data_IF_360135068575
#
_entry.id   IF_360135068575
#
_cell.length_a   1.000
_cell.length_b   1.000
_cell.length_c   1.000
_cell.angle_alpha   90.00
_cell.angle_beta   90.00
_cell.angle_gamma   90.00
#
_symmetry.space_group_name_H-M   'P 1'
#
loop_
_entity.id
_entity.type
_entity.pdbx_description
1 polymer ?
#
# COMPACT_ATOMS: atom_id res chain seq x y z
N UNK A 1 24.57 -1.18 9.82
CA UNK A 1 24.13 -0.14 10.22
C UNK A 1 24.78 0.89 9.19
N UNK A 2 25.51 0.69 8.51
CA UNK A 2 26.07 1.47 6.98
C UNK A 2 24.61 1.87 6.03
N UNK A 3 23.77 1.34 6.20
CA UNK A 3 22.40 1.87 5.23
C UNK A 3 21.45 2.67 5.77
N UNK A 4 21.33 2.88 6.90
CA UNK A 4 20.99 3.71 7.94
C UNK A 4 21.97 5.15 7.63
N UNK A 5 23.15 4.77 7.55
CA UNK A 5 24.03 6.25 7.37
C UNK A 5 24.32 6.43 6.12
N UNK A 6 23.97 5.79 5.03
CA UNK A 6 23.85 6.12 3.72
C UNK A 6 22.42 6.55 3.82
N UNK A 7 20.92 6.24 3.80
CA UNK A 7 19.93 6.76 3.78
C UNK A 7 20.21 8.16 4.70
N UNK A 8 20.67 8.28 5.30
CA UNK A 8 20.77 9.98 6.37
C UNK A 8 21.08 11.02 5.56
N UNK A 9 22.41 10.33 4.63
CA UNK A 9 23.62 11.23 3.75
C UNK A 9 22.70 11.56 1.91
N UNK A 10 21.66 10.69 1.57
CA UNK A 10 21.20 10.37 0.62
C UNK A 10 19.30 10.99 0.75
N UNK A 11 18.66 11.40 1.71
CA UNK A 11 17.58 11.29 1.78
C UNK A 11 17.15 12.35 2.86
N UNK A 12 18.04 12.91 3.71
CA UNK A 12 17.68 14.00 4.57
C UNK A 12 17.45 15.72 4.05
N UNK A 13 16.80 16.12 3.67
CA UNK A 13 15.83 17.41 3.20
C UNK A 13 16.57 18.45 4.35
N UNK A 14 16.61 17.91 5.57
CA UNK A 14 16.91 19.03 7.02
C UNK A 14 17.88 19.72 7.14
N UNK A 15 19.27 19.17 6.47
CA UNK A 15 20.25 19.02 7.34
C UNK A 15 21.37 19.18 6.13
N UNK A 16 22.75 20.29 6.32
CA UNK A 16 23.79 20.43 4.88
C UNK A 16 24.33 19.52 4.51
N UNK A 17 24.16 17.74 4.92
CA UNK A 17 24.14 16.89 4.58
C UNK A 17 23.32 15.84 3.48
N UNK A 18 22.67 16.18 2.45
CA UNK A 18 22.02 15.92 1.23
C UNK A 18 23.31 16.20 0.28
N UNK A 19 24.06 15.12 -0.01
CA UNK A 19 24.63 14.95 -0.79
C UNK A 19 24.69 14.42 -2.17
N UNK A 20 23.37 13.65 -2.48
CA UNK A 20 22.82 13.37 -3.49
C UNK A 20 22.64 14.42 -4.77
N UNK A 21 22.32 15.50 -4.57
CA UNK A 21 22.42 16.22 -5.76
C UNK A 21 23.63 16.97 -6.19
N UNK A 22 24.96 16.91 -4.95
CA UNK A 22 26.20 16.97 -5.55
C UNK A 22 26.59 16.02 -5.70
N UNK A 23 26.82 14.70 -5.79
CA UNK A 23 26.88 13.71 -6.80
C UNK A 23 27.06 13.72 -8.40
N UNK A 24 28.17 13.46 -8.95
CA UNK A 24 28.58 13.31 -10.45
C UNK A 24 27.30 12.14 -10.99
N UNK A 25 26.82 12.15 -12.06
CA UNK A 25 26.13 11.16 -12.46
C UNK A 25 26.03 9.86 -12.54
N UNK A 26 26.95 9.71 -13.16
CA UNK A 26 27.69 8.08 -13.00
C UNK A 26 27.85 7.77 -11.43
N UNK A 27 28.23 8.28 -10.43
CA UNK A 27 28.24 8.33 -9.05
C UNK A 27 26.49 7.45 -8.73
N UNK A 28 25.80 8.51 -8.95
CA UNK A 28 24.32 8.61 -8.84
C UNK A 28 24.14 7.13 -9.67
N UNK A 29 24.25 7.05 -10.91
CA UNK A 29 23.72 5.52 -11.57
C UNK A 29 24.24 4.35 -10.46
N UNK A 30 25.22 4.62 -10.18
CA UNK A 30 25.82 3.40 -9.39
C UNK A 30 25.05 2.86 -8.19
N UNK A 31 25.33 4.23 -7.45
CA UNK A 31 24.31 3.77 -5.90
C UNK A 31 22.41 3.23 -6.60
N UNK A 32 22.03 3.91 -7.57
CA UNK A 32 21.06 3.41 -8.09
C UNK A 32 20.54 1.44 -8.05
N UNK A 33 22.01 1.13 -8.70
CA UNK A 33 22.09 -0.09 -9.25
C UNK A 33 22.20 -0.87 -8.06
N UNK A 34 23.58 -0.20 -7.44
CA UNK A 34 23.74 -1.05 -6.45
C UNK A 34 22.91 -1.33 -5.22
N UNK A 35 21.42 -0.33 -5.11
CA UNK A 35 20.65 -0.54 -3.98
C UNK A 35 19.60 -1.68 -4.51
N UNK A 36 19.01 -1.58 -5.74
CA UNK A 36 18.43 -2.45 -6.55
C UNK A 36 19.00 -3.85 -6.79
N UNK A 37 20.16 -4.00 -6.74
CA UNK A 37 21.08 -5.40 -6.72
C UNK A 37 20.87 -5.76 -5.31
N UNK A 38 21.27 -4.88 -4.46
CA UNK A 38 21.42 -5.31 -2.83
C UNK A 38 19.66 -5.79 -2.10
N UNK A 39 19.03 -5.33 -2.80
CA UNK A 39 17.68 -5.56 -2.43
C UNK A 39 17.26 -6.89 -3.12
N UNK A 40 17.63 -7.58 -4.16
CA UNK A 40 17.59 -8.58 -4.97
C UNK A 40 18.54 -9.98 -4.02
N UNK A 41 19.38 -9.60 -3.48
CA UNK A 41 20.20 -10.47 -3.09
C UNK A 41 19.95 -10.64 -1.22
N UNK A 42 19.59 -9.64 -0.77
CA UNK A 42 19.94 -9.24 0.81
C UNK A 42 18.56 -10.74 1.45
N UNK A 43 18.83 -11.23 2.46
CA UNK A 43 18.44 -12.09 3.03
C UNK A 43 18.05 -12.15 4.43
N UNK A 44 18.51 -11.18 4.83
CA UNK A 44 17.81 -10.90 6.37
C UNK A 44 17.06 -9.36 5.96
N UNK A 45 15.91 -9.74 6.83
CA UNK A 45 14.59 -8.60 6.63
C UNK A 45 15.40 -7.80 7.55
N UNK A 46 15.58 -7.76 8.49
CA UNK A 46 16.22 -6.57 8.91
C UNK A 46 17.08 -5.12 8.18
N UNK A 47 18.17 -5.87 7.12
CA UNK A 47 18.53 -5.21 5.92
C UNK A 47 17.57 -5.13 4.99
N UNK A 48 17.11 -5.57 4.49
CA UNK A 48 16.15 -5.68 2.92
C UNK A 48 15.71 -4.55 4.23
N UNK A 49 14.75 -4.39 4.91
CA UNK A 49 13.62 -2.95 5.44
C UNK A 49 14.68 -1.85 4.96
N UNK A 50 15.69 -1.91 5.83
CA UNK A 50 16.24 -0.78 5.67
C UNK A 50 16.78 -0.26 3.94
N UNK A 51 17.00 -1.63 3.18
CA UNK A 51 17.47 -1.41 1.80
C UNK A 51 16.27 -0.30 1.33
N UNK A 52 14.84 -1.28 1.30
CA UNK A 52 13.49 -0.73 0.49
C UNK A 52 13.53 0.55 0.97
N UNK A 53 13.64 1.28 2.46
CA UNK A 53 13.34 2.47 2.95
C UNK A 53 13.77 3.08 1.98
N UNK A 54 15.68 3.00 1.94
CA UNK A 54 16.02 3.86 1.32
C UNK A 54 15.56 3.82 -0.36
N UNK A 55 15.56 2.95 -1.20
CA UNK A 55 15.13 2.99 -2.31
C UNK A 55 13.52 3.54 -2.17
N UNK A 56 12.65 4.04 -1.35
CA UNK A 56 11.64 4.62 -1.41
C UNK A 56 11.78 6.27 -0.95
N UNK A 57 12.64 6.38 -0.29
CA UNK A 57 13.13 7.75 -0.14
C UNK A 57 13.82 8.65 -1.49
N UNK A 58 14.69 7.72 -1.88
CA UNK A 58 15.33 8.30 -2.24
C UNK A 58 14.96 8.75 -3.91
N UNK A 59 13.65 7.54 -4.48
CA UNK A 59 13.08 7.19 -5.28
C UNK A 59 11.55 8.58 -5.10
N UNK A 60 11.16 8.54 -3.63
CA UNK A 60 10.58 9.97 -3.94
C UNK A 60 11.05 11.30 -4.28
N UNK A 61 12.60 11.24 -3.87
CA UNK A 61 12.93 12.66 -3.81
C UNK A 61 13.68 12.95 -5.71
N UNK A 62 13.69 11.81 -6.33
CA UNK A 62 14.12 12.30 -7.55
C UNK A 62 12.68 11.86 -9.06
N UNK A 63 12.06 10.72 -8.59
CA UNK A 63 10.84 10.95 -9.04
C UNK A 63 10.28 11.71 -9.89
N UNK A 64 9.92 13.16 -8.91
CA UNK A 64 9.33 14.23 -9.57
C UNK A 64 9.89 14.94 -10.69
N UNK A 65 11.73 15.00 -10.20
CA UNK A 65 12.40 15.08 -11.55
C UNK A 65 12.42 14.69 -12.89
N UNK A 66 11.62 13.20 -13.03
CA UNK A 66 11.79 12.51 -13.98
C UNK A 66 13.08 11.26 -14.08
N UNK A 67 13.57 11.83 -12.97
CA UNK A 67 14.63 10.30 -12.61
C UNK A 67 14.35 9.18 -12.04
N UNK A 68 15.11 8.10 -12.20
CA UNK A 68 15.24 6.80 -12.41
C UNK A 68 14.04 5.96 -12.62
N UNK A 69 14.09 5.65 -14.10
CA UNK A 69 13.38 5.03 -15.00
C UNK A 69 13.48 3.73 -14.97
N UNK A 70 14.27 3.08 -14.26
CA UNK A 70 14.82 1.54 -13.95
C UNK A 70 14.11 1.41 -12.69
N UNK A 71 13.62 2.07 -11.72
CA UNK A 71 12.96 1.50 -10.96
C UNK A 71 11.73 0.61 -10.60
N UNK A 72 10.90 1.75 -11.82
CA UNK A 72 9.06 0.91 -12.19
C UNK A 72 9.47 -0.35 -13.00
N UNK A 73 10.44 -0.72 -14.07
CA UNK A 73 10.51 -1.93 -14.65
C UNK A 73 10.90 -3.01 -13.56
N UNK A 74 11.91 -2.42 -12.72
CA UNK A 74 12.46 -3.49 -11.61
C UNK A 74 11.66 -4.23 -10.79
N UNK A 75 10.46 -3.00 -9.92
CA UNK A 75 9.39 -3.26 -9.41
C UNK A 75 8.37 -4.09 -9.60
N UNK A 76 7.84 -3.96 -11.14
CA UNK A 76 6.88 -4.68 -11.34
C UNK A 76 7.71 -6.24 -11.81
N UNK A 77 8.90 -6.45 -12.46
CA UNK A 77 9.33 -7.90 -12.27
C UNK A 77 9.63 -8.38 -11.41
N UNK A 78 10.20 -7.75 -10.11
CA UNK A 78 9.90 -7.98 -8.43
C UNK A 78 8.69 -8.80 -8.04
N UNK A 79 7.50 -8.15 -8.55
CA UNK A 79 5.84 -8.46 -7.87
C UNK A 79 5.59 -9.87 -8.97
N UNK A 80 6.24 -9.90 -10.13
CA UNK A 80 5.89 -10.96 -10.84
C UNK A 80 6.86 -12.12 -10.48
N UNK A 81 8.22 -12.07 -10.13
CA UNK A 81 8.78 -13.12 -10.10
C UNK A 81 8.48 -14.41 -8.59
N UNK A 82 7.18 -15.50 -9.12
CA UNK A 82 6.92 -16.23 -8.24
C UNK A 82 7.96 -17.19 -6.85
N UNK A 83 9.27 -16.58 -7.48
CA UNK A 83 10.01 -17.79 -5.72
C UNK A 83 10.65 -16.80 -4.94
N UNK A 84 10.56 -15.49 -5.21
CA UNK A 84 11.19 -14.97 -3.89
C UNK A 84 10.00 -13.73 -3.30
N UNK A 85 9.18 -14.50 -2.41
CA UNK A 85 8.19 -13.91 -1.42
C UNK A 85 8.88 -12.49 -0.61
N UNK A 86 10.05 -12.60 -0.29
CA UNK A 86 10.35 -11.41 0.43
C UNK A 86 10.26 -10.01 -0.68
N UNK A 87 11.10 -10.41 -1.74
CA UNK A 87 11.38 -9.33 -3.03
C UNK A 87 9.93 -8.83 -3.26
N UNK A 88 9.17 -9.80 -3.37
CA UNK A 88 7.54 -9.48 -4.07
C UNK A 88 6.96 -8.41 -3.30
N UNK A 89 6.93 -8.80 -1.74
CA UNK A 89 6.79 -7.84 -0.64
C UNK A 89 7.11 -6.40 -0.52
N UNK A 90 8.78 -6.57 -0.93
CA UNK A 90 9.42 -5.36 -0.56
C UNK A 90 8.84 -4.69 -1.90
N UNK A 91 8.98 -4.81 -3.36
CA UNK A 91 8.42 -4.17 -4.28
C UNK A 91 6.86 -3.80 -3.95
N UNK A 92 6.18 -4.15 -3.86
CA UNK A 92 4.98 -3.70 -2.76
C UNK A 92 4.69 -2.57 -2.58
N UNK A 93 5.54 -2.81 -1.36
CA UNK A 93 5.90 -1.98 0.04
C UNK A 93 6.21 -0.77 -0.66
N UNK A 94 7.25 -0.97 -1.94
CA UNK A 94 8.08 0.40 -2.62
C UNK A 94 7.29 1.26 -3.11
N UNK A 95 6.42 -0.08 -3.78
CA UNK A 95 5.20 0.90 -5.04
C UNK A 95 3.97 1.63 -4.34
N UNK A 96 3.79 1.21 -3.02
CA UNK A 96 2.63 1.47 -1.94
C UNK A 96 2.76 3.03 -1.74
N UNK A 97 4.17 3.27 -1.40
CA UNK A 97 4.89 4.18 -0.89
C UNK A 97 5.32 5.21 -1.78
N UNK A 98 4.94 4.84 -3.07
CA UNK A 98 5.62 5.58 -4.30
C UNK A 98 4.76 6.04 -5.48
N UNK A 99 2.99 5.55 -4.69
CA UNK A 99 1.67 5.65 -5.55
C UNK A 99 1.48 6.98 -5.83
N UNK A 100 1.51 8.16 -4.97
CA UNK A 100 1.11 9.47 -5.61
C UNK A 100 2.58 9.83 -6.39
N UNK A 101 3.18 9.67 -6.77
CA UNK A 101 4.57 10.01 -7.75
C UNK A 101 4.59 9.39 -9.07
N UNK A 102 4.22 8.11 -8.98
CA UNK A 102 4.07 7.45 -10.00
C UNK A 102 2.47 6.95 -10.79
N UNK A 103 1.72 7.15 -9.82
CA UNK A 103 0.42 6.93 -10.74
C UNK A 103 0.10 7.42 -12.07
N UNK A 104 0.06 8.69 -12.36
CA UNK A 104 -0.15 9.51 -13.30
C UNK A 104 0.78 8.62 -14.99
N UNK A 105 1.75 8.27 -14.19
CA UNK A 105 2.69 7.75 -15.22
C UNK A 105 2.17 5.93 -15.41
N UNK A 106 1.28 5.53 -14.64
CA UNK A 106 0.93 4.23 -14.12
C UNK A 106 -0.44 3.72 -15.12
N UNK A 107 -1.68 5.59 -15.59
CA UNK A 107 -2.59 5.45 -16.28
C UNK A 107 -2.64 4.36 -17.36
N UNK A 108 -1.69 4.49 -18.44
CA UNK A 108 -1.90 3.20 -19.92
C UNK A 108 -1.62 1.73 -19.58
N UNK A 109 -1.03 1.69 -18.13
CA UNK A 109 -0.86 0.27 -17.41
C UNK A 109 -1.84 -0.06 -16.47
N UNK A 110 -2.84 0.26 -16.16
CA UNK A 110 -3.79 -0.12 -15.69
C UNK A 110 -4.22 -1.34 -15.26
N UNK A 111 -4.18 -2.27 -16.42
CA UNK A 111 -4.59 -3.56 -16.53
C UNK A 111 -3.69 -4.26 -15.90
N UNK A 112 -2.11 -3.99 -16.70
CA UNK A 112 -1.40 -4.90 -15.89
C UNK A 112 -1.27 -4.86 -14.71
N UNK A 113 -1.69 -3.67 -13.58
CA UNK A 113 -1.31 -3.34 -12.07
C UNK A 113 -2.74 -4.20 -11.55
N UNK A 114 -3.84 -4.01 -12.05
CA UNK A 114 -5.02 -4.72 -11.92
C UNK A 114 -4.40 -6.28 -11.71
N UNK A 115 -3.97 -6.95 -12.94
CA UNK A 115 -3.36 -8.26 -13.11
C UNK A 115 -2.78 -8.72 -11.74
N UNK A 116 -1.51 -7.78 -11.41
CA UNK A 116 -0.67 -7.82 -10.91
C UNK A 116 -1.32 -7.93 -9.22
N UNK A 117 -2.29 -7.02 -8.59
CA UNK A 117 -2.58 -7.01 -7.69
C UNK A 117 -3.74 -8.04 -7.22
N UNK A 118 -4.14 -8.42 -8.56
CA UNK A 118 -5.14 -8.98 -8.18
C UNK A 118 -4.43 -10.92 -7.88
N UNK A 119 -3.41 -11.04 -8.84
CA UNK A 119 -2.42 -12.27 -8.69
C UNK A 119 -1.75 -12.18 -6.88
N UNK A 120 -1.40 -11.17 -6.32
CA UNK A 120 -1.32 -11.06 -5.22
C UNK A 120 -1.54 -11.33 -4.16
N UNK A 121 -3.04 -10.68 -4.07
CA UNK A 121 -4.19 -11.16 -2.86
C UNK A 121 -4.69 -12.67 -2.87
N UNK A 122 -4.48 -12.93 -4.25
CA UNK A 122 -5.38 -14.31 -4.43
C UNK A 122 -4.62 -15.17 -4.64
N UNK A 123 -3.45 -15.33 -4.91
CA UNK A 123 -1.97 -16.64 -5.11
C UNK A 123 -1.67 -16.80 -4.23
N UNK A 124 -1.01 -15.65 -3.23
CA UNK A 124 0.25 -15.74 -2.85
C UNK A 124 0.26 -15.98 -1.51
N UNK A 125 0.98 -17.22 -1.13
CA UNK A 125 0.85 -17.95 0.26
C UNK A 125 1.17 -17.57 1.35
N UNK A 126 1.92 -16.72 1.22
CA UNK A 126 1.99 -15.55 2.06
C UNK A 126 1.37 -14.27 2.69
N UNK A 127 1.08 -14.35 4.00
CA UNK A 127 -0.13 -13.07 4.69
C UNK A 127 0.76 -11.81 4.32
N UNK A 128 2.27 -11.97 4.52
CA UNK A 128 3.19 -10.61 4.20
C UNK A 128 2.63 -9.95 2.81
N UNK A 129 2.80 -10.77 1.81
CA UNK A 129 2.25 -10.31 0.47
C UNK A 129 1.21 -9.99 0.26
N UNK A 130 -0.12 -10.74 0.33
CA UNK A 130 -1.43 -10.49 0.46
C UNK A 130 -1.42 -8.86 1.18
N UNK A 131 -0.75 -8.44 2.46
CA UNK A 131 -1.12 -7.31 3.32
C UNK A 131 0.25 -6.15 2.41
N UNK A 132 0.73 -6.63 1.87
CA UNK A 132 1.60 -5.38 0.86
C UNK A 132 0.99 -5.11 -0.33
N UNK A 133 -0.17 -5.96 -0.81
CA UNK A 133 -0.60 -5.73 -1.74
C UNK A 133 -2.18 -5.15 -1.41
N UNK A 134 -2.35 -5.05 -0.50
CA UNK A 134 -3.43 -4.29 -0.23
C UNK A 134 -3.30 -2.98 0.20
N UNK A 135 -2.26 -2.66 1.22
CA UNK A 135 -1.57 -1.81 1.14
C UNK A 135 -1.36 -0.65 -0.17
N UNK A 136 -0.69 -1.61 -1.32
CA UNK A 136 -0.08 -0.98 -2.36
C UNK A 136 -1.33 -0.44 -3.44
N UNK A 137 -2.21 -1.61 -3.11
CA UNK A 137 -3.89 -1.13 -4.23
C UNK A 137 -4.38 0.06 -3.59
N UNK A 138 -4.59 0.11 -2.37
CA UNK A 138 -5.22 1.16 -1.21
C UNK A 138 -4.55 2.62 -1.54
N UNK A 139 -3.46 2.61 -1.57
CA UNK A 139 -2.68 3.81 -2.02
C UNK A 139 -2.32 3.95 -3.09
N UNK A 140 -2.32 3.05 -4.45
CA UNK A 140 -2.75 3.26 -5.61
C UNK A 140 -3.97 3.52 -5.88
N UNK A 141 -5.20 3.30 -5.33
CA UNK A 141 -6.77 3.81 -5.96
C UNK A 141 -6.61 5.04 -5.85
N UNK A 142 -6.45 5.69 -4.41
CA UNK A 142 -6.44 7.03 -3.66
C UNK A 142 -5.74 8.09 -4.94
N UNK A 143 -4.45 7.33 -5.56
CA UNK A 143 -3.96 8.27 -6.49
C UNK A 143 -4.67 8.65 -7.85
N UNK A 144 -5.35 7.55 -8.28
CA UNK A 144 -6.25 7.53 -9.34
C UNK A 144 -7.34 8.86 -9.53
N UNK A 145 -7.13 10.24 -10.31
CA UNK A 145 -8.17 10.98 -10.77
C UNK A 145 -9.46 10.83 -10.60
N UNK A 146 -9.36 9.32 -11.62
CA UNK A 146 -10.83 9.23 -12.58
C UNK A 146 -11.66 8.24 -11.95
N UNK A 147 -12.90 8.25 -11.52
CA UNK A 147 -14.03 7.37 -10.78
C UNK A 147 -13.86 5.99 -11.48
N UNK A 148 -14.03 6.57 -13.22
CA UNK A 148 -13.76 4.87 -13.88
C UNK A 148 -12.76 4.22 -14.30
N UNK A 149 -11.14 4.85 -13.59
CA UNK A 149 -9.95 3.96 -13.39
C UNK A 149 -10.20 3.43 -12.30
N UNK A 150 -10.44 3.73 -11.29
CA UNK A 150 -11.21 3.75 -9.52
C UNK A 150 -11.74 2.26 -10.17
N UNK A 151 -13.20 2.39 -10.57
CA UNK A 151 -13.60 1.19 -10.91
C UNK A 151 -13.54 -0.06 -11.67
N UNK A 152 -12.29 0.28 -12.18
CA UNK A 152 -11.01 -1.49 -12.45
C UNK A 152 -10.79 -2.05 -11.36
N UNK A 153 -10.76 -1.79 -10.08
CA UNK A 153 -10.41 -2.56 -8.97
C UNK A 153 -11.56 -2.62 -8.21
N UNK A 154 -12.89 -2.41 -8.43
CA UNK A 154 -14.05 -2.91 -7.10
C UNK A 154 -13.80 -4.33 -7.12
N UNK A 155 -13.22 -5.35 -8.20
CA UNK A 155 -13.48 -6.54 -8.04
C UNK A 155 -12.10 -6.94 -6.92
N UNK A 156 -11.41 -6.17 -7.00
CA UNK A 156 -10.11 -6.88 -5.65
C UNK A 156 -10.78 -6.02 -4.08
N UNK A 157 -11.97 -5.57 -3.83
CA UNK A 157 -12.29 -4.97 -2.85
C UNK A 157 -12.67 -6.36 -1.65
N UNK A 158 -13.48 -7.34 -2.62
CA UNK A 158 -13.76 -8.77 -1.41
C UNK A 158 -12.20 -9.71 -1.30
N UNK A 159 -11.08 -9.53 -2.30
CA UNK A 159 -10.27 -10.02 -1.80
C UNK A 159 -9.10 -9.30 -0.88
N UNK A 160 -9.32 -8.11 -0.65
CA UNK A 160 -8.58 -6.97 -0.07
C UNK A 160 -9.37 -7.63 1.93
N UNK A 161 -10.67 -7.32 1.86
CA UNK A 161 -11.44 -8.07 3.10
C UNK A 161 -11.24 -9.73 3.44
N UNK A 162 -10.78 -10.55 2.30
CA UNK A 162 -10.50 -11.66 2.69
C UNK A 162 -9.33 -11.80 3.18
N UNK A 163 -8.28 -11.15 2.78
CA UNK A 163 -6.96 -10.97 3.51
C UNK A 163 -7.23 -10.56 5.40
N UNK A 164 -8.23 -9.84 5.48
CA UNK A 164 -7.86 -9.05 6.59
C UNK A 164 -9.02 -10.78 7.76
N UNK A 165 -9.74 -10.99 6.87
CA UNK A 165 -10.27 -12.23 7.47
C UNK A 165 -9.41 -13.44 8.12
N UNK A 166 -8.73 -13.67 6.99
CA UNK A 166 -7.66 -14.42 6.85
C UNK A 166 -6.83 -14.33 8.05
N UNK A 167 -6.38 -13.26 8.08
CA UNK A 167 -5.37 -12.39 9.60
C UNK A 167 -6.15 -12.92 10.48
N UNK A 168 -7.16 -12.80 11.02
CA UNK A 168 -7.91 -12.36 12.16
C UNK A 168 -7.99 -13.91 12.29
N UNK A 169 -8.66 -14.80 11.25
CA UNK A 169 -8.92 -16.43 11.71
C UNK A 169 -7.60 -17.04 11.68
N UNK A 170 -6.17 -16.64 11.63
CA UNK A 170 -4.99 -16.89 11.80
C UNK A 170 -4.20 -16.73 13.46
N UNK A 171 -5.09 -15.78 13.95
CA UNK A 171 -4.83 -15.18 14.89
C UNK A 171 -3.37 -14.29 15.04
N UNK A 172 -3.35 -13.34 13.75
CA UNK A 172 -2.55 -12.48 13.51
C UNK A 172 -3.01 -11.61 13.65
N UNK A 173 -3.23 -11.08 14.69
CA UNK A 173 -4.23 -10.22 15.41
C UNK A 173 -3.14 -8.68 14.83
N UNK A 174 -2.04 -7.96 14.67
CA UNK A 174 -0.89 -7.28 14.23
C UNK A 174 -1.23 -6.99 12.71
N UNK A 175 -1.33 -8.32 12.19
CA UNK A 175 -1.59 -7.83 10.93
C UNK A 175 -2.84 -7.64 10.21
N UNK A 176 -3.74 -8.05 10.94
CA UNK A 176 -5.26 -7.50 10.87
C UNK A 176 -5.29 -6.13 11.12
N UNK A 177 -4.65 -5.51 12.27
CA UNK A 177 -4.52 -4.18 12.43
C UNK A 177 -4.03 -3.40 11.40
N UNK A 178 -2.93 -4.01 11.07
CA UNK A 178 -2.51 -3.45 10.03
C UNK A 178 -3.10 -3.06 8.83
N UNK A 179 -4.05 -4.30 8.08
CA UNK A 179 -5.16 -4.27 7.28
C UNK A 179 -6.26 -3.34 7.41
N UNK A 180 -6.79 -3.36 8.76
CA UNK A 180 -7.75 -2.24 9.19
C UNK A 180 -7.69 -1.18 9.16
N UNK A 181 -6.26 -0.46 9.71
CA UNK A 181 -5.60 1.03 9.22
C UNK A 181 -5.93 1.15 8.17
N UNK A 182 -5.54 0.55 6.72
CA UNK A 182 -5.49 0.61 5.56
C UNK A 182 -6.78 0.78 4.88
N UNK A 183 -7.75 -0.14 5.22
CA UNK A 183 -8.82 -0.02 4.93
C UNK A 183 -9.45 1.12 5.44
N UNK A 184 -9.09 1.82 6.65
CA UNK A 184 -9.77 3.15 7.50
C UNK A 184 -9.32 4.22 6.43
N UNK A 185 -8.33 3.76 5.95
CA UNK A 185 -7.84 5.15 4.90
C UNK A 185 -8.18 5.04 3.94
N UNK A 186 -9.05 4.08 3.00
CA UNK A 186 -9.58 3.96 2.28
C UNK A 186 -10.91 4.52 1.97
N UNK A 187 -11.50 4.46 3.40
CA UNK A 187 -12.78 4.46 3.66
C UNK A 187 -12.89 5.97 3.82
N UNK A 188 -11.85 7.08 4.44
CA UNK A 188 -11.73 8.31 4.00
C UNK A 188 -11.29 9.12 3.41
N UNK A 189 -10.40 8.42 2.60
CA UNK A 189 -9.76 9.23 1.01
C UNK A 189 -11.01 8.91 0.17
N UNK A 190 -11.65 7.91 -0.09
CA UNK A 190 -12.40 7.03 -0.80
C UNK A 190 -13.66 6.39 -1.03
N UNK A 191 -14.79 6.97 -0.25
CA UNK A 191 -15.94 6.64 0.00
C UNK A 191 -16.79 6.02 -0.41
N UNK A 192 -16.65 6.48 -2.17
CA UNK A 192 -17.07 5.58 -3.01
C UNK A 192 -16.79 4.71 -4.15
N UNK A 193 -15.68 4.08 -3.31
CA UNK A 193 -15.20 3.01 -4.04
C UNK A 193 -15.84 1.71 -2.86
N UNK A 194 -16.19 1.99 -1.75
CA UNK A 194 -16.91 1.12 -0.71
C UNK A 194 -18.73 1.20 -1.05
N UNK A 195 -19.23 2.11 -1.81
CA UNK A 195 -20.23 2.24 -1.52
C UNK A 195 -20.90 0.81 -2.29
N UNK A 196 -20.31 -0.12 -3.39
CA UNK A 196 -21.05 -1.13 -4.39
C UNK A 196 -21.41 -2.41 -3.03
N UNK A 197 -20.70 -2.49 -2.29
CA UNK A 197 -20.31 -3.35 -1.20
C UNK A 197 -20.38 -2.82 0.31
N UNK A 198 -21.14 -2.11 0.90
CA UNK A 198 -21.07 -1.54 1.68
C UNK A 198 -21.64 -1.73 2.85
N UNK A 199 -22.71 -2.65 2.38
CA UNK A 199 -23.39 -3.47 3.56
C UNK A 199 -22.20 -4.79 4.04
N UNK A 200 -22.03 -4.94 3.07
CA UNK A 200 -21.03 -6.65 3.77
C UNK A 200 -19.69 -5.67 4.37
N UNK A 201 -18.95 -4.90 4.01
CA UNK A 201 -17.88 -4.37 4.70
C UNK A 201 -18.54 -3.66 6.41
N UNK A 202 -19.38 -3.11 6.14
CA UNK A 202 -19.69 -2.69 7.82
C UNK A 202 -20.29 -3.44 8.12
N UNK A 203 -21.23 -4.89 7.63
CA UNK A 203 -21.16 -5.94 8.13
C UNK A 203 -19.96 -6.81 8.90
N UNK A 204 -18.93 -6.68 8.12
CA UNK A 204 -17.93 -7.55 8.48
C UNK A 204 -17.16 -6.51 9.91
N UNK A 205 -17.34 -5.43 9.87
CA UNK A 205 -16.98 -4.76 11.20
C UNK A 205 -17.48 -4.73 12.06
N UNK A 206 -18.89 -4.72 12.00
CA UNK A 206 -19.66 -4.69 13.37
C UNK A 206 -19.44 -6.36 13.58
N UNK A 207 -19.58 -6.91 12.80
CA UNK A 207 -18.81 -8.50 13.48
C UNK A 207 -17.66 -8.61 14.31
N UNK A 208 -16.63 -7.67 13.77
CA UNK A 208 -15.51 -7.35 13.97
C UNK A 208 -15.28 -6.73 15.36
N UNK A 209 -15.99 -5.86 15.63
CA UNK A 209 -16.24 -4.95 17.00
C UNK A 209 -16.96 -5.77 18.00
N UNK A 210 -18.04 -6.46 17.61
CA UNK A 210 -18.53 -7.40 18.46
C UNK A 210 -17.58 -8.65 19.08
N UNK A 211 -16.76 -9.31 18.43
CA UNK A 211 -16.06 -10.15 18.75
C UNK A 211 -15.25 -10.30 19.63
N UNK A 212 -15.67 -10.47 21.29
CA UNK A 212 -15.36 -10.79 22.36
C UNK A 212 -14.19 -11.21 23.02
N UNK A 213 -13.53 -12.35 21.77
CA UNK A 213 -12.75 -13.06 21.68
C UNK A 213 -11.15 -11.90 20.91
N UNK A 214 -11.47 -11.27 20.17
CA UNK A 214 -9.92 -10.49 19.43
C UNK A 214 -9.73 -9.46 20.33
N UNK A 215 -8.45 -8.82 19.98
CA UNK A 215 -8.11 -7.64 20.92
C UNK A 215 -8.67 -6.63 21.26
N UNK A 216 -8.76 -5.49 22.29
CA UNK A 216 -9.46 -4.56 22.39
C UNK A 216 -8.57 -3.33 21.39
N UNK A 217 -7.71 -3.34 20.91
CA UNK A 217 -6.95 -2.67 19.50
C UNK A 217 -8.10 -2.52 18.10
N UNK A 218 -7.79 -4.69 17.95
CA UNK A 218 -9.04 -4.79 16.68
C UNK A 218 -10.09 -4.46 16.89
N UNK A 219 -10.84 -4.69 17.43
CA UNK A 219 -12.24 -4.37 17.66
C UNK A 219 -12.31 -2.58 17.89
N UNK A 220 -11.58 -2.05 18.22
CA UNK A 220 -11.34 -0.48 17.93
C UNK A 220 -11.23 0.14 16.80
N UNK A 221 -10.29 -0.29 15.65
CA UNK A 221 -10.37 0.01 14.39
C UNK A 221 -11.20 -0.35 13.59
N UNK A 222 -12.51 -1.44 14.19
CA UNK A 222 -13.59 -2.05 12.98
C UNK A 222 -14.50 -1.09 13.25
N UNK A 223 -14.70 -0.43 14.88
CA UNK A 223 -15.41 0.60 14.93
C UNK A 223 -14.85 1.99 14.53
N UNK A 224 -13.94 2.51 14.69
CA UNK A 224 -13.15 3.41 13.69
C UNK A 224 -13.31 3.65 12.24
N UNK A 225 -13.30 2.49 11.91
CA UNK A 225 -13.97 2.14 10.41
C UNK A 225 -14.77 2.76 9.51
N UNK A 226 -16.10 2.09 10.59
CA UNK A 226 -17.62 2.36 10.69
C UNK A 226 -17.92 4.30 10.97
N UNK A 227 -17.40 4.50 11.84
CA UNK A 227 -17.08 6.03 11.79
C UNK A 227 -16.43 7.18 10.85
N UNK A 228 -15.32 6.95 10.79
CA UNK A 228 -14.35 7.44 9.41
C UNK A 228 -15.46 7.10 7.97
N UNK A 229 -15.87 5.86 7.48
CA UNK A 229 -16.83 5.78 6.43
C UNK A 229 -18.13 7.05 6.93
N UNK A 230 -18.69 6.48 8.05
CA UNK A 230 -20.21 7.44 8.02
C UNK A 230 -20.09 8.90 8.10
N UNK A 231 -18.77 9.30 9.02
CA UNK A 231 -18.50 10.89 8.50
C UNK A 231 -17.79 11.24 7.28
N UNK A 232 -17.27 10.58 6.30
CA UNK A 232 -17.11 11.00 5.00
C UNK A 232 -18.24 10.86 3.61
N UNK A 233 -19.09 10.23 4.53
CA UNK A 233 -20.42 9.80 3.70
C UNK A 233 -21.29 11.47 3.93
N UNK A 234 -21.08 12.10 5.02
CA UNK A 234 -21.57 13.09 5.55
C UNK A 234 -21.01 14.33 5.06
N UNK A 235 -19.79 14.37 4.62
CA UNK A 235 -18.87 15.27 3.51
C UNK A 235 -19.12 15.10 2.10
N UNK A 236 -19.56 14.41 1.91
CA UNK A 236 -19.65 13.75 0.23
C UNK A 236 -20.90 13.82 0.26
N UNK A 237 -21.86 14.03 0.78
CA UNK A 237 -23.38 14.26 0.43
C UNK A 237 -24.63 15.07 1.01
N UNK A 238 -24.38 16.27 -0.05
CA UNK A 238 -25.52 17.05 0.18
C UNK A 238 -26.67 16.62 -0.52
N UNK A 239 -27.11 14.96 -0.66
CA UNK A 239 -28.44 14.66 -0.77
C UNK A 239 -28.33 13.23 -0.77
N UNK A 240 -29.49 12.84 -0.26
CA UNK A 240 -29.61 10.99 -0.15
C UNK A 240 -29.78 10.17 1.23
N UNK A 241 -30.82 10.30 1.26
CA UNK A 241 -31.61 9.31 2.50
C UNK A 241 -31.17 8.43 3.04
N UNK A 242 -30.35 7.17 2.15
CA UNK A 242 -30.64 5.76 2.34
C UNK A 242 -29.63 5.22 3.64
N UNK A 243 -28.74 6.27 4.23
CA UNK A 243 -28.62 5.37 5.30
C UNK A 243 -29.15 5.50 6.96
N UNK A 244 -29.58 6.76 7.12
CA UNK A 244 -30.33 6.53 8.54
C UNK A 244 -31.21 5.35 8.78
N UNK A 245 -31.65 4.32 7.74
CA UNK A 245 -32.08 2.73 8.43
C UNK A 245 -31.03 2.41 8.32
N UNK A 246 -30.04 2.46 8.31
CA UNK A 246 -28.99 1.09 8.10
C UNK A 246 -28.06 1.26 9.99
N UNK A 247 -28.41 2.30 10.52
CA UNK A 247 -27.51 3.04 11.76
C UNK A 247 -28.77 3.38 12.69
N UNK A 248 -30.02 2.88 12.67
CA UNK A 248 -31.09 3.25 13.36
C UNK A 248 -31.71 2.23 13.54
#
# INVERSE_FOLDING_TARGET
MSAVLLRKHLTSATDDSFLYPKLTESTRSTIKISLLSSLQHETAKSVTRKIYDTISELAAAVLPDGGWQELLPFMLQCVTAQNNHNLQESALLIFARLAQYIGETLIPHLATLHGVFLNCLNNSTRGEVRIAALNATINFIQCLTNNSDREKFQDLLPLMMRTLTGALNGNQEATAQEALELLIELAGGEPRFLRKQIVEVVGSMLQIAEAGSLEEGTRHLAIEFVITFGGSKRSSSGDDEEVAAICA
#
